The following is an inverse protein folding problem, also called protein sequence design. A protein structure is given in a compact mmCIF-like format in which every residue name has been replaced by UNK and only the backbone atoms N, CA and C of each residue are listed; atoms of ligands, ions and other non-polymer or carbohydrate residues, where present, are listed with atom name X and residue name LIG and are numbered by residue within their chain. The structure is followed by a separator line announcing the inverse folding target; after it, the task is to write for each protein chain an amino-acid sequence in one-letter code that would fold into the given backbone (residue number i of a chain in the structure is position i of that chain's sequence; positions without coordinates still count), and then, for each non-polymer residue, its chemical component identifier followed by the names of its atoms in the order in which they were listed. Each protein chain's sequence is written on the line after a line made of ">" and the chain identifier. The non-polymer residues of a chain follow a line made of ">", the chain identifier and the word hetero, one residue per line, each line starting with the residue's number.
data_IF_914718881301
#
_entry.id   IF_914718881301
#
_cell.length_a   1.000
_cell.length_b   1.000
_cell.length_c   1.000
_cell.angle_alpha   90.00
_cell.angle_beta   90.00
_cell.angle_gamma   90.00
#
_symmetry.space_group_name_H-M   'P 1'
#
loop_
_entity.id
_entity.type
_entity.pdbx_description
1 polymer ?
#
# COMPACT_ATOMS: atom_id res chain seq x y z
N UNK A 1 0.32 35.91 18.75
CA UNK A 1 1.27 34.50 18.14
C UNK A 1 0.46 33.03 18.59
N UNK A 2 -0.74 33.76 19.31
CA UNK A 2 -1.55 32.53 20.27
C UNK A 2 -2.49 31.54 19.19
N UNK A 3 -2.90 32.09 17.83
CA UNK A 3 -3.74 31.61 17.41
C UNK A 3 -3.51 30.16 16.39
N UNK A 4 -2.39 30.06 16.44
CA UNK A 4 -2.01 29.08 14.97
C UNK A 4 -1.82 27.37 15.73
N UNK A 5 -1.65 27.36 17.18
CA UNK A 5 -1.64 26.36 17.93
C UNK A 5 -2.88 25.19 18.30
N UNK A 6 -3.80 25.68 17.06
CA UNK A 6 -5.66 24.81 17.39
C UNK A 6 -5.41 23.94 16.33
N UNK A 7 -4.83 24.61 15.35
CA UNK A 7 -5.44 23.98 13.71
C UNK A 7 -4.69 22.07 14.01
N UNK A 8 -3.53 22.08 14.58
CA UNK A 8 -3.09 20.51 14.46
C UNK A 8 -3.82 19.90 16.15
N UNK A 9 -5.51 19.34 15.62
CA UNK A 9 -5.36 18.78 16.86
C UNK A 9 -5.67 17.22 16.94
N UNK A 10 -4.05 16.96 16.91
CA UNK A 10 -3.53 16.02 17.37
C UNK A 10 -3.31 15.86 18.82
N UNK A 11 -3.90 15.78 20.02
CA UNK A 11 -3.30 15.38 21.04
C UNK A 11 -1.85 14.50 21.06
N UNK A 12 -0.56 15.42 21.52
CA UNK A 12 0.77 14.37 21.70
C UNK A 12 0.62 13.60 22.39
N UNK A 13 0.59 12.17 22.22
CA UNK A 13 0.66 10.85 23.96
C UNK A 13 1.77 11.58 24.19
N UNK A 14 1.88 11.15 25.98
CA UNK A 14 2.61 11.38 26.90
C UNK A 14 3.87 10.88 26.28
N UNK A 15 5.23 11.51 25.89
CA UNK A 15 6.47 11.32 24.81
C UNK A 15 7.41 10.54 26.05
N UNK A 16 7.07 8.82 25.55
CA UNK A 16 8.30 8.29 26.13
C UNK A 16 9.61 8.41 25.63
N UNK A 17 10.15 9.67 26.58
CA UNK A 17 11.49 9.39 25.98
C UNK A 17 12.20 10.53 26.70
N UNK A 18 14.01 10.55 27.30
CA UNK A 18 14.42 11.44 28.29
C UNK A 18 14.47 13.33 28.19
N UNK A 19 13.72 13.74 26.77
CA UNK A 19 13.84 14.93 26.96
C UNK A 19 12.62 15.34 27.18
N UNK A 20 12.49 16.66 27.90
CA UNK A 20 11.30 17.70 27.79
C UNK A 20 10.30 17.80 26.47
N UNK A 21 9.72 18.78 26.49
CA UNK A 21 8.82 18.55 25.62
C UNK A 21 9.21 20.30 25.10
N UNK A 22 9.73 20.96 25.70
CA UNK A 22 10.23 22.32 25.52
C UNK A 22 11.76 22.02 24.57
N UNK A 23 12.49 21.57 25.27
CA UNK A 23 13.82 21.03 24.88
C UNK A 23 13.79 20.15 23.48
N UNK A 24 12.85 19.75 23.16
CA UNK A 24 12.45 19.09 21.89
C UNK A 24 11.68 19.80 20.89
N UNK A 25 10.83 20.46 21.18
CA UNK A 25 10.45 21.40 20.39
C UNK A 25 11.70 22.46 19.58
N UNK A 26 12.68 22.66 20.25
CA UNK A 26 13.36 23.68 20.31
C UNK A 26 14.66 22.57 19.44
N UNK A 27 14.57 21.74 18.48
CA UNK A 27 15.16 20.84 18.21
C UNK A 27 15.16 21.05 16.97
N UNK A 28 16.34 21.14 15.89
CA UNK A 28 16.46 21.29 14.46
C UNK A 28 15.58 20.06 13.71
N UNK A 29 14.76 20.23 12.20
CA UNK A 29 13.99 19.37 11.18
C UNK A 29 14.71 18.20 11.68
N UNK A 30 15.93 17.61 11.19
CA UNK A 30 16.78 16.54 11.39
C UNK A 30 16.80 15.88 12.56
N UNK A 31 17.05 16.71 14.03
CA UNK A 31 17.25 16.07 15.00
C UNK A 31 15.99 16.02 15.63
N UNK A 32 15.10 16.45 15.32
CA UNK A 32 13.64 15.76 15.70
C UNK A 32 13.17 14.95 15.11
N UNK A 33 13.28 14.43 13.54
CA UNK A 33 13.60 13.41 12.93
C UNK A 33 14.33 12.05 13.90
N UNK A 34 15.80 12.19 13.60
CA UNK A 34 16.59 11.27 14.23
C UNK A 34 16.20 11.04 15.33
N UNK A 35 15.72 11.82 16.73
CA UNK A 35 15.05 11.04 17.79
C UNK A 35 13.86 10.52 18.03
N UNK A 36 12.70 11.05 16.56
CA UNK A 36 11.74 10.11 16.47
C UNK A 36 11.85 8.84 16.40
N UNK A 37 12.79 8.61 15.36
CA UNK A 37 13.37 7.20 14.72
C UNK A 37 13.69 6.41 16.14
N UNK A 38 14.82 7.19 17.00
CA UNK A 38 15.28 6.28 17.95
C UNK A 38 14.80 5.85 19.15
N UNK A 39 13.46 6.82 19.49
CA UNK A 39 12.92 6.69 20.68
C UNK A 39 11.68 5.99 20.50
N UNK A 40 11.08 5.83 19.08
CA UNK A 40 9.88 5.09 18.92
C UNK A 40 10.24 3.72 17.92
N UNK A 41 10.85 2.90 18.23
CA UNK A 41 10.87 1.29 17.35
C UNK A 41 10.20 1.08 17.06
N UNK A 42 8.24 0.89 17.53
CA UNK A 42 7.70 0.71 16.31
C UNK A 42 6.80 2.03 15.12
N UNK A 43 7.03 2.70 15.32
CA UNK A 43 7.38 3.81 13.75
C UNK A 43 8.26 3.72 12.80
N UNK A 44 9.28 2.84 13.10
CA UNK A 44 10.21 2.48 12.23
C UNK A 44 9.71 1.19 11.64
N UNK A 45 9.29 0.42 12.35
CA UNK A 45 8.86 -1.16 11.71
C UNK A 45 7.81 -0.88 11.08
N UNK A 46 6.97 0.13 11.34
CA UNK A 46 5.36 0.15 10.58
C UNK A 46 6.00 0.62 9.18
N UNK A 47 6.73 1.77 9.37
CA UNK A 47 7.09 2.88 7.85
C UNK A 47 7.98 1.83 7.13
N UNK A 48 8.50 0.92 7.59
CA UNK A 48 9.71 -0.08 6.68
C UNK A 48 8.38 -1.05 6.18
N UNK A 49 7.09 -1.89 7.07
CA UNK A 49 6.37 -2.88 6.21
C UNK A 49 5.58 -1.62 5.56
N UNK A 50 5.57 -0.53 5.36
CA UNK A 50 4.48 0.05 4.61
C UNK A 50 5.49 0.21 3.17
N UNK A 51 6.61 0.78 3.19
CA UNK A 51 7.77 1.21 2.52
C UNK A 51 7.66 -0.09 1.69
N UNK A 52 7.84 -1.14 2.53
CA UNK A 52 8.11 -2.67 1.76
C UNK A 52 7.07 -3.00 0.98
N UNK A 53 5.72 -3.03 1.57
CA UNK A 53 4.51 -3.85 0.98
C UNK A 53 4.04 -2.88 -0.34
N UNK A 54 4.49 -0.98 -0.39
CA UNK A 54 4.50 -0.27 -1.34
C UNK A 54 5.09 -0.99 -2.74
N UNK A 55 6.84 -1.27 -2.29
CA UNK A 55 7.76 -1.58 -2.79
C UNK A 55 7.20 -2.85 -3.90
N UNK A 56 7.13 -3.78 -3.36
CA UNK A 56 6.79 -5.27 -3.46
C UNK A 56 6.07 -5.41 -4.69
N UNK A 57 4.51 -4.23 -3.85
CA UNK A 57 3.21 -4.15 -5.23
C UNK A 57 3.93 -3.42 -6.46
N UNK A 58 4.25 -2.47 -6.89
CA UNK A 58 5.11 -1.40 -7.70
C UNK A 58 6.06 -2.20 -8.49
N UNK A 59 6.93 -3.10 -7.68
CA UNK A 59 7.82 -4.19 -8.30
C UNK A 59 6.98 -5.13 -8.75
N UNK A 60 5.71 -5.90 -8.65
CA UNK A 60 5.60 -6.87 -9.20
C UNK A 60 4.36 -6.59 -10.45
N UNK A 61 3.94 -5.43 -10.63
CA UNK A 61 3.08 -4.28 -11.81
C UNK A 61 3.82 -4.23 -12.84
N UNK A 62 5.02 -3.59 -11.98
CA UNK A 62 6.12 -2.94 -13.54
C UNK A 62 7.31 -4.44 -14.01
N UNK A 63 6.95 -5.54 -13.33
CA UNK A 63 7.85 -6.70 -14.46
C UNK A 63 6.50 -7.74 -15.06
N UNK A 64 5.54 -7.18 -14.21
CA UNK A 64 4.29 -8.05 -15.15
C UNK A 64 4.03 -7.62 -16.45
N UNK A 65 4.09 -5.95 -16.86
CA UNK A 65 4.05 -5.06 -17.92
C UNK A 65 4.62 -5.45 -19.43
N UNK A 66 5.89 -5.72 -18.96
CA UNK A 66 6.75 -6.90 -20.63
C UNK A 66 5.89 -8.31 -20.64
N UNK A 67 5.80 -8.67 -19.60
CA UNK A 67 5.13 -10.19 -19.59
C UNK A 67 3.82 -10.58 -19.91
N UNK A 68 3.04 -9.19 -20.06
CA UNK A 68 1.36 -9.56 -20.34
C UNK A 68 1.41 -9.66 -21.85
N UNK A 69 1.78 -9.26 -23.03
CA UNK A 69 1.61 -9.86 -23.92
C UNK A 69 1.52 -10.91 -24.24
N UNK A 70 2.79 -11.60 -23.67
CA UNK A 70 2.69 -13.08 -23.82
C UNK A 70 1.87 -13.38 -22.87
N UNK A 71 1.21 -13.59 -21.95
CA UNK A 71 0.26 -14.15 -21.33
C UNK A 71 -1.13 -14.18 -21.72
N UNK A 72 -1.45 -12.50 -22.19
CA UNK A 72 -2.64 -12.50 -23.69
C UNK A 72 -2.69 -13.45 -25.08
N UNK A 73 -1.50 -13.71 -25.37
CA UNK A 73 -1.04 -14.55 -26.68
C UNK A 73 -1.55 -16.12 -26.21
N UNK A 74 -1.30 -16.21 -25.40
CA UNK A 74 -0.90 -17.63 -24.51
C UNK A 74 -2.56 -18.15 -23.83
N UNK A 75 -3.53 -16.92 -22.96
CA UNK A 75 -4.74 -17.24 -23.06
C UNK A 75 -5.80 -17.24 -23.68
N UNK A 76 -5.69 -15.75 -24.28
CA UNK A 76 -6.93 -15.57 -25.44
C UNK A 76 -6.03 -15.00 -27.25
N UNK A 77 -5.75 -16.23 -27.33
CA UNK A 77 -4.76 -16.34 -28.88
C UNK A 77 -6.34 -15.78 -30.04
N UNK A 78 -6.90 -15.39 -29.92
CA UNK A 78 -7.61 -14.90 -30.59
C UNK A 78 -8.12 -13.42 -30.67
N UNK A 79 -7.71 -12.67 -29.76
CA UNK A 79 -7.50 -11.38 -28.93
C UNK A 79 -5.98 -10.58 -29.73
N UNK A 80 -6.61 -9.25 -30.19
CA UNK A 80 -5.52 -8.53 -30.14
C UNK A 80 -4.81 -8.30 -28.86
N UNK A 81 -2.89 -8.19 -28.63
CA UNK A 81 -2.55 -8.13 -27.22
C UNK A 81 -2.85 -6.75 -27.13
N UNK A 82 -2.69 -5.96 -27.47
CA UNK A 82 -3.56 -4.61 -26.61
C UNK A 82 -4.65 -4.56 -26.36
N UNK A 83 -6.04 -5.15 -26.93
CA UNK A 83 -7.08 -5.39 -26.53
C UNK A 83 -7.05 -5.89 -25.01
N UNK A 84 -6.48 -7.43 -25.22
CA UNK A 84 -5.91 -8.11 -23.84
C UNK A 84 -5.46 -7.15 -22.67
N UNK A 85 -4.34 -7.02 -23.20
CA UNK A 85 -3.32 -6.03 -22.19
C UNK A 85 -4.53 -4.72 -21.49
N UNK A 86 -5.26 -4.38 -22.38
CA UNK A 86 -6.57 -2.79 -21.97
C UNK A 86 -7.51 -3.49 -21.03
N UNK A 87 -7.85 -4.78 -21.34
CA UNK A 87 -8.97 -5.26 -20.22
C UNK A 87 -8.38 -5.70 -19.32
N UNK A 88 -7.05 -6.24 -18.79
CA UNK A 88 -6.47 -6.95 -17.76
C UNK A 88 -5.81 -5.58 -16.90
N UNK A 89 -5.90 -4.09 -17.38
CA UNK A 89 -5.46 -2.93 -16.83
C UNK A 89 -6.93 -2.29 -16.20
N UNK A 90 -7.89 -2.99 -17.03
CA UNK A 90 -9.07 -2.18 -16.50
C UNK A 90 -9.62 -3.33 -15.55
N UNK A 91 -9.31 -4.36 -15.58
CA UNK A 91 -9.90 -5.19 -13.96
C UNK A 91 -9.08 -4.65 -13.05
N UNK A 92 -7.91 -4.30 -13.54
CA UNK A 92 -7.04 -4.25 -12.14
C UNK A 92 -7.56 -2.67 -11.43
N UNK A 93 -7.70 -1.88 -12.51
CA UNK A 93 -8.29 -0.21 -11.94
C UNK A 93 -9.62 -0.21 -11.26
N UNK A 94 -10.57 -0.97 -11.60
CA UNK A 94 -11.83 -1.78 -11.02
C UNK A 94 -11.85 -2.20 -9.88
N UNK A 95 -10.60 -3.23 -9.74
CA UNK A 95 -10.25 -4.34 -8.34
C UNK A 95 -10.13 -2.67 -7.20
N UNK A 96 -8.48 -1.95 -7.49
CA UNK A 96 -8.18 -1.23 -7.13
C UNK A 96 -9.21 -0.11 -6.64
N UNK A 97 -10.07 1.18 -7.60
CA UNK A 97 -10.77 1.72 -7.25
C UNK A 97 -12.04 1.09 -6.19
N UNK A 98 -12.30 -0.36 -6.71
CA UNK A 98 -13.50 -0.85 -5.01
C UNK A 98 -12.72 -1.03 -3.82
N UNK A 99 -11.65 -1.29 -4.51
CA UNK A 99 -10.72 -1.81 -2.71
C UNK A 99 -10.41 -0.35 -1.94
N UNK A 100 -10.23 1.20 -2.55
CA UNK A 100 -9.79 2.02 -2.50
C UNK A 100 -10.90 2.82 -1.39
N UNK A 101 -12.36 2.17 -1.77
CA UNK A 101 -13.55 3.11 -0.76
C UNK A 101 -14.16 2.26 0.30
N UNK A 102 -13.40 0.36 -0.04
CA UNK A 102 -14.25 -0.48 1.48
C UNK A 102 -12.79 -0.13 2.37
N UNK A 103 -11.61 -0.17 1.83
CA UNK A 103 -10.12 -0.36 2.73
C UNK A 103 -10.22 0.90 3.58
N UNK A 104 -10.50 2.50 3.56
CA UNK A 104 -10.61 3.20 4.37
C UNK A 104 -11.07 3.32 5.88
N UNK A 105 -12.69 2.82 5.36
CA UNK A 105 -13.56 3.11 6.24
C UNK A 105 -13.30 1.67 7.39
N UNK A 106 -12.69 0.89 6.83
CA UNK A 106 -12.10 -0.44 7.58
C UNK A 106 -10.82 0.22 8.11
N UNK A 107 -10.21 0.21 7.82
CA UNK A 107 -9.15 0.72 7.90
C UNK A 107 -9.04 1.75 9.72
N UNK A 108 -9.53 2.66 9.70
CA UNK A 108 -10.42 3.43 10.68
C UNK A 108 -10.86 2.68 11.76
N UNK A 109 -11.51 1.33 11.43
CA UNK A 109 -12.40 1.19 12.77
C UNK A 109 -11.63 -0.23 13.44
N UNK A 110 -10.60 -0.84 12.16
CA UNK A 110 -10.03 -2.21 13.27
C UNK A 110 -8.38 -1.69 13.41
N UNK A 111 -8.09 -0.99 12.93
CA UNK A 111 -6.94 0.28 12.75
C UNK A 111 -5.97 -0.14 11.82
N UNK A 112 -5.10 0.46 10.99
CA UNK A 112 -4.30 0.08 9.77
C UNK A 112 -3.37 -1.12 9.76
N UNK A 113 -2.69 -1.31 10.66
CA UNK A 113 -1.87 -2.49 10.79
C UNK A 113 -2.42 -3.43 10.25
N UNK A 114 -3.80 -4.21 10.94
CA UNK A 114 -3.99 -5.14 10.87
C UNK A 114 -4.64 -5.24 9.54
N UNK A 115 -5.44 -4.24 9.18
CA UNK A 115 -5.79 -4.08 7.44
C UNK A 115 -4.21 -3.96 6.34
N UNK A 116 -3.31 -3.80 6.63
CA UNK A 116 -1.99 -3.71 5.89
C UNK A 116 -1.52 -5.12 5.52
N UNK A 117 -1.95 -5.45 6.53
CA UNK A 117 -1.40 -7.24 6.59
C UNK A 117 -2.65 -8.03 5.97
N UNK A 118 -4.08 -8.02 5.93
CA UNK A 118 -4.87 -8.46 5.51
C UNK A 118 -4.87 -8.47 3.93
N UNK A 119 -4.50 -7.60 3.66
CA UNK A 119 -4.33 -6.36 1.71
C UNK A 119 -3.15 -7.38 1.48
N UNK A 120 -2.33 -7.75 2.33
CA UNK A 120 -1.02 -8.00 1.81
C UNK A 120 -1.12 -9.81 1.36
N UNK A 121 -2.01 -10.49 2.57
CA UNK A 121 -2.52 -11.71 2.46
C UNK A 121 -3.08 -11.68 1.17
N UNK A 122 -4.41 -11.12 0.71
CA UNK A 122 -5.13 -11.10 -0.37
C UNK A 122 -4.11 -11.06 -1.34
N UNK A 123 -3.21 -10.08 -1.56
CA UNK A 123 -2.14 -9.54 -2.46
C UNK A 123 -1.73 -10.65 -2.83
N UNK A 124 -1.12 -11.65 -1.85
CA UNK A 124 -0.27 -12.72 -2.43
C UNK A 124 -1.05 -14.13 -2.41
N UNK A 125 -2.29 -14.26 -2.07
CA UNK A 125 -3.30 -14.94 -2.89
C UNK A 125 -3.48 -15.05 -4.26
N UNK A 126 -3.83 -13.67 -4.27
CA UNK A 126 -4.06 -13.13 -5.89
C UNK A 126 -3.46 -13.52 -7.06
N UNK A 127 -2.31 -13.15 -6.43
CA UNK A 127 -0.80 -13.11 -7.42
C UNK A 127 -0.86 -14.93 -7.20
N UNK A 128 -0.90 -15.70 -6.92
CA UNK A 128 -0.93 -17.45 -6.54
C UNK A 128 -1.96 -17.53 -7.41
N UNK A 129 -2.90 -17.23 -7.47
CA UNK A 129 -4.14 -17.49 -8.58
C UNK A 129 -3.88 -16.96 -10.01
N UNK A 130 -3.08 -16.04 -10.11
CA UNK A 130 -3.19 -14.95 -11.20
C UNK A 130 -1.58 -16.19 -12.20
N UNK A 131 -0.78 -16.60 -11.25
CA UNK A 131 0.19 -17.47 -11.89
C UNK A 131 -0.54 -19.09 -12.27
N UNK A 132 -1.81 -19.66 -11.65
CA UNK A 132 -2.27 -20.16 -12.38
C UNK A 132 -3.78 -19.90 -13.13
N UNK A 133 -3.47 -19.29 -13.69
CA UNK A 133 -4.78 -18.94 -14.54
C UNK A 133 -4.96 -19.29 -15.94
N UNK A 134 -5.90 -19.85 -15.94
CA UNK A 134 -6.62 -21.30 -17.61
C UNK A 134 -6.69 -20.34 -18.40
N UNK A 135 -7.55 -18.94 -17.92
CA UNK A 135 -8.14 -18.26 -19.33
C UNK A 135 -7.90 -17.08 -18.79
N UNK A 136 -8.02 -15.98 -19.85
CA UNK A 136 -7.95 -14.30 -19.88
C UNK A 136 -9.27 -14.02 -18.72
N UNK A 137 -10.30 -14.26 -18.54
CA UNK A 137 -11.20 -13.86 -17.31
C UNK A 137 -10.57 -14.56 -16.58
N UNK A 138 -10.48 -15.49 -16.13
CA UNK A 138 -9.84 -16.08 -14.19
C UNK A 138 -8.47 -14.55 -14.37
N UNK A 139 -7.39 -14.69 -15.26
CA UNK A 139 -6.62 -13.94 -15.03
C UNK A 139 -6.58 -12.91 -15.01
N UNK A 140 -8.33 -11.95 -15.59
CA UNK A 140 -8.84 -10.27 -15.04
C UNK A 140 -9.26 -11.06 -13.72
N UNK A 141 -9.98 -11.24 -13.49
CA UNK A 141 -10.73 -11.66 -11.91
C UNK A 141 -9.54 -11.47 -10.68
N UNK A 142 -8.46 -12.50 -10.65
CA UNK A 142 -7.61 -12.50 -10.43
C UNK A 142 -7.06 -11.17 -10.38
N UNK A 143 -6.72 -10.57 -11.14
CA UNK A 143 -5.64 -9.47 -11.08
C UNK A 143 -6.87 -8.16 -10.32
N UNK A 144 -7.88 -8.35 -10.26
CA UNK A 144 -8.99 -7.22 -9.32
C UNK A 144 -9.11 -7.58 -8.18
N UNK A 145 -8.67 -8.64 -7.75
CA UNK A 145 -8.65 -9.07 -6.20
C UNK A 145 -7.16 -8.00 -5.84
#
# INVERSE_FOLDING_TARGET
>A
MVALKNILLIPDRPRKGPLSDEEYYQLKPLRKLMYRLKYHPRRIIDLFLLFSSLFLEWLANTMLAPVTPWYVAKLAPSIDQGTGASILMASYAIGTFCSSLVTGPISDKIGRRPVIIGAMIIFMVSQFLVANAWDLGSFAGFRAM
#
